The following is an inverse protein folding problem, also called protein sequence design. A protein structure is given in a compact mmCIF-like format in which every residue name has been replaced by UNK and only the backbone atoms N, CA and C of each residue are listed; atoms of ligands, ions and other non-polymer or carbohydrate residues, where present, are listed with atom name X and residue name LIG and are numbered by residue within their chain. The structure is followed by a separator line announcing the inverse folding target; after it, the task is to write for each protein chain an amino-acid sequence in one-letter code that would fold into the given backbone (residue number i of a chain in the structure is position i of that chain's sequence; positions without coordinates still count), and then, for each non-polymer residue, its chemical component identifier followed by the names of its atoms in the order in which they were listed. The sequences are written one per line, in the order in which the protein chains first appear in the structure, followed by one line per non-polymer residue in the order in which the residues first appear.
data_IF_453301420316
#
_entry.id   IF_453301420316
#
_cell.length_a   1.000
_cell.length_b   1.000
_cell.length_c   1.000
_cell.angle_alpha   90.00
_cell.angle_beta   90.00
_cell.angle_gamma   90.00
#
_symmetry.space_group_name_H-M   'P 1'
#
loop_
_entity.id
_entity.type
_entity.pdbx_description
1 polymer ?
#
# COMPACT_ATOMS: atom_id res chain seq x y z
N UNK A 1 -19.44 38.75 34.60
CA UNK A 1 -19.13 39.84 34.14
C UNK A 1 -19.33 38.99 32.03
N UNK A 2 -20.71 38.53 32.15
CA UNK A 2 -20.86 38.15 30.34
C UNK A 2 -20.47 39.18 29.13
N UNK A 3 -19.32 39.27 28.96
CA UNK A 3 -19.14 39.26 27.99
C UNK A 3 -19.37 39.33 26.50
N UNK A 4 -20.80 40.19 26.20
CA UNK A 4 -21.36 40.55 24.94
C UNK A 4 -20.68 40.03 23.60
N UNK A 5 -21.01 39.62 22.97
CA UNK A 5 -20.38 39.44 21.38
C UNK A 5 -21.01 40.71 20.64
N UNK A 6 -19.80 41.70 20.16
CA UNK A 6 -20.39 43.15 19.21
C UNK A 6 -19.89 42.44 17.82
N UNK A 7 -19.03 41.55 17.27
CA UNK A 7 -18.90 41.40 16.48
C UNK A 7 -18.96 39.56 16.18
N UNK A 8 -19.28 39.33 15.28
CA UNK A 8 -19.58 37.63 14.66
C UNK A 8 -18.11 37.70 14.21
N UNK A 9 -17.46 38.20 13.41
CA UNK A 9 -16.39 38.47 12.19
C UNK A 9 -15.07 37.58 13.46
N UNK A 10 -14.76 37.91 14.25
CA UNK A 10 -14.01 37.82 15.43
C UNK A 10 -14.44 36.43 16.28
N UNK A 11 -15.20 35.93 16.01
CA UNK A 11 -15.79 34.34 16.61
C UNK A 11 -16.19 33.45 14.84
N UNK A 12 -15.31 32.93 13.98
CA UNK A 12 -15.50 32.62 13.07
C UNK A 12 -15.60 31.05 13.65
N UNK A 13 -16.19 30.25 13.24
CA UNK A 13 -16.74 28.59 13.15
C UNK A 13 -15.21 28.02 13.24
N UNK A 14 -14.45 26.97 14.65
CA UNK A 14 -13.03 27.07 14.70
C UNK A 14 -13.06 25.53 13.41
N UNK A 15 -11.76 25.42 13.70
CA UNK A 15 -11.29 24.78 12.54
C UNK A 15 -11.64 23.05 13.15
N UNK A 16 -11.78 22.10 12.11
CA UNK A 16 -12.32 20.80 12.21
C UNK A 16 -13.97 20.77 12.52
N UNK A 17 -14.26 21.66 12.67
CA UNK A 17 -15.97 22.04 12.84
C UNK A 17 -16.51 22.84 12.12
N UNK A 18 -17.85 22.81 12.17
CA UNK A 18 -19.44 23.57 11.12
C UNK A 18 -20.05 24.23 12.35
N UNK A 19 -20.52 25.37 11.90
CA UNK A 19 -21.78 26.04 12.67
C UNK A 19 -23.21 26.41 11.87
N UNK A 20 -24.06 26.02 12.19
CA UNK A 20 -25.17 26.34 11.24
C UNK A 20 -25.81 27.60 12.13
N UNK A 21 -25.20 28.30 12.74
CA UNK A 21 -25.35 29.95 13.63
C UNK A 21 -26.82 29.51 14.67
N UNK A 22 -26.53 28.91 15.56
CA UNK A 22 -27.52 28.84 16.58
C UNK A 22 -26.52 28.96 17.88
N UNK A 23 -25.20 29.47 17.88
CA UNK A 23 -24.58 28.97 19.18
C UNK A 23 -23.69 27.44 19.32
N UNK A 24 -24.07 26.78 18.21
CA UNK A 24 -23.43 25.23 18.66
C UNK A 24 -22.43 25.00 17.37
N UNK A 25 -21.08 24.60 17.43
CA UNK A 25 -19.73 24.22 16.78
C UNK A 25 -20.35 22.26 17.29
N UNK A 26 -20.63 21.83 15.88
CA UNK A 26 -20.40 20.69 15.58
C UNK A 26 -19.15 19.81 14.62
N UNK A 27 -18.45 18.62 15.02
CA UNK A 27 -17.21 17.88 14.52
C UNK A 27 -17.54 17.69 12.95
N UNK A 28 -16.92 17.95 12.23
CA UNK A 28 -16.66 17.62 10.89
C UNK A 28 -16.58 16.16 11.04
N UNK A 29 -17.55 14.90 10.06
CA UNK A 29 -17.65 14.06 10.29
C UNK A 29 -16.24 13.16 9.51
N UNK A 30 -16.27 11.96 10.39
CA UNK A 30 -14.92 10.81 10.08
C UNK A 30 -14.70 10.91 8.87
N UNK A 31 -13.62 10.79 8.26
CA UNK A 31 -12.62 10.57 7.02
C UNK A 31 -13.03 12.40 5.77
N UNK A 32 -13.17 13.27 7.22
CA UNK A 32 -13.11 14.58 6.76
C UNK A 32 -12.32 15.37 7.52
N UNK A 33 -12.00 16.53 6.76
CA UNK A 33 -10.97 17.46 7.65
C UNK A 33 -11.24 19.14 7.46
N UNK A 34 -11.06 20.18 8.36
CA UNK A 34 -11.60 21.41 7.59
C UNK A 34 -10.11 22.24 8.58
N UNK A 35 -9.65 22.54 7.26
CA UNK A 35 -8.37 23.36 7.81
C UNK A 35 -8.65 25.48 7.68
N UNK A 36 -9.59 25.36 7.32
CA UNK A 36 -10.21 26.92 7.31
C UNK A 36 -11.26 27.29 8.18
N UNK A 37 -11.04 28.43 8.89
CA UNK A 37 -12.18 28.85 9.98
C UNK A 37 -13.71 29.30 8.85
N UNK A 38 -14.42 29.21 9.69
CA UNK A 38 -16.13 29.98 9.40
C UNK A 38 -16.95 29.13 8.80
N UNK A 39 -16.32 27.48 8.64
CA UNK A 39 -17.14 26.76 7.78
C UNK A 39 -18.87 26.93 8.40
N UNK A 40 -19.96 27.54 7.66
CA UNK A 40 -20.99 26.68 8.17
C UNK A 40 -22.06 25.60 7.51
N UNK A 41 -21.73 25.08 6.65
CA UNK A 41 -21.97 23.50 6.81
C UNK A 41 -21.05 22.38 6.85
N UNK A 42 -21.92 21.00 6.18
CA UNK A 42 -20.92 20.10 6.54
C UNK A 42 -20.09 19.72 5.08
N UNK A 43 -20.70 20.91 4.01
CA UNK A 43 -19.91 20.80 2.48
C UNK A 43 -18.59 21.98 2.76
N UNK A 44 -18.39 22.58 3.81
CA UNK A 44 -17.47 22.89 4.23
C UNK A 44 -16.59 21.63 4.79
N UNK A 45 -17.03 20.68 5.06
CA UNK A 45 -15.83 19.74 5.28
C UNK A 45 -15.42 18.86 4.06
N UNK A 46 -13.80 19.42 3.92
CA UNK A 46 -13.19 18.79 2.73
C UNK A 46 -12.76 17.05 3.36
N UNK A 47 -13.09 16.58 2.31
CA UNK A 47 -12.06 15.25 2.17
C UNK A 47 -10.62 15.23 2.73
N UNK A 48 -10.57 13.96 3.47
CA UNK A 48 -9.41 13.96 4.19
C UNK A 48 -7.89 14.14 2.96
N UNK A 49 -7.13 14.52 3.51
CA UNK A 49 -6.31 14.94 2.36
C UNK A 49 -5.64 13.36 1.75
N UNK A 50 -5.02 13.23 0.41
CA UNK A 50 -4.48 11.69 0.30
C UNK A 50 -3.30 11.72 1.10
N UNK A 51 -2.54 10.63 1.75
CA UNK A 51 -1.78 10.12 2.80
C UNK A 51 -1.83 10.48 3.67
N UNK A 52 -3.18 10.83 4.37
CA UNK A 52 -3.34 11.13 5.36
C UNK A 52 -4.99 10.74 5.91
N UNK A 53 -4.64 9.99 6.71
CA UNK A 53 -6.67 9.78 7.83
C UNK A 53 -7.03 10.66 8.68
N UNK A 54 -8.24 10.38 8.93
CA UNK A 54 -9.15 11.61 9.71
C UNK A 54 -10.27 10.93 10.49
N UNK A 55 -9.52 10.29 11.68
CA UNK A 55 -10.80 9.09 12.68
C UNK A 55 -11.92 9.97 13.23
N UNK A 56 -12.37 9.20 13.04
CA UNK A 56 -13.80 9.26 14.42
C UNK A 56 -13.79 10.57 15.24
N UNK A 57 -13.64 11.87 15.25
CA UNK A 57 -13.62 12.83 16.40
C UNK A 57 -14.18 12.86 17.67
N UNK A 58 -15.49 11.70 17.37
CA UNK A 58 -16.52 11.74 18.35
C UNK A 58 -16.13 10.38 19.51
N UNK A 59 -15.20 9.34 18.67
CA UNK A 59 -13.89 8.46 19.29
C UNK A 59 -13.00 9.35 19.99
N UNK A 60 -12.09 9.81 19.20
CA UNK A 60 -10.96 10.60 19.53
C UNK A 60 -10.54 11.35 20.35
N UNK A 61 -11.81 12.39 20.57
CA UNK A 61 -12.38 13.99 21.41
C UNK A 61 -11.77 14.79 20.91
N UNK A 62 -11.01 14.78 19.35
CA UNK A 62 -10.33 15.30 18.85
C UNK A 62 -10.93 15.86 17.34
N UNK A 63 -10.84 17.24 16.70
CA UNK A 63 -11.17 17.75 15.28
C UNK A 63 -10.16 17.20 14.75
N UNK A 64 -11.00 16.82 13.14
CA UNK A 64 -9.60 16.59 12.40
C UNK A 64 -9.52 17.63 11.18
N UNK A 65 -8.60 18.77 12.15
CA UNK A 65 -7.85 20.21 11.24
C UNK A 65 -7.24 19.78 9.85
N UNK A 66 -6.64 18.77 10.07
CA UNK A 66 -5.29 18.10 8.84
C UNK A 66 -5.33 17.07 8.50
N UNK A 67 -6.18 16.01 9.41
CA UNK A 67 -5.59 14.84 9.26
C UNK A 67 -4.07 14.66 10.40
N UNK A 68 -3.74 12.56 10.05
CA UNK A 68 -3.12 12.08 10.70
C UNK A 68 -2.19 11.11 9.76
N UNK A 69 -0.64 11.93 9.32
CA UNK A 69 -0.26 10.87 8.64
C UNK A 69 0.02 9.62 8.29
N UNK A 70 -0.27 8.74 7.42
CA UNK A 70 -0.07 7.08 7.39
C UNK A 70 1.13 6.83 7.60
N UNK A 71 1.53 6.16 8.19
CA UNK A 71 2.74 5.42 8.69
C UNK A 71 3.61 4.63 7.22
N UNK A 72 3.83 4.81 7.40
CA UNK A 72 5.37 3.47 6.64
C UNK A 72 4.33 1.81 6.55
N UNK A 73 4.53 1.60 5.59
CA UNK A 73 3.73 0.30 5.48
C UNK A 73 2.32 0.09 5.35
N UNK A 74 1.40 1.26 5.14
CA UNK A 74 0.26 1.70 4.97
C UNK A 74 0.01 2.59 3.97
N UNK A 75 -0.86 2.72 3.35
CA UNK A 75 -1.73 3.41 2.36
C UNK A 75 -3.20 4.24 2.71
N UNK A 76 -3.21 5.30 2.98
CA UNK A 76 -4.39 6.36 2.59
C UNK A 76 -5.08 6.92 1.73
N UNK A 77 -6.06 5.91 0.86
CA UNK A 77 -6.93 7.16 0.45
C UNK A 77 -7.08 8.72 0.41
N UNK A 78 -7.83 9.67 -0.59
CA UNK A 78 -8.66 10.66 -0.50
C UNK A 78 -9.67 10.19 0.61
N UNK A 79 -10.39 10.94 1.76
CA UNK A 79 -11.32 10.84 2.50
C UNK A 79 -10.80 9.47 3.43
N UNK A 80 -9.83 8.85 3.67
CA UNK A 80 -9.69 8.00 4.61
C UNK A 80 -9.95 7.95 5.77
N UNK A 81 -10.73 7.29 6.22
CA UNK A 81 -10.91 6.90 8.38
C UNK A 81 -10.05 6.72 8.49
N UNK A 82 -9.35 5.82 8.46
CA UNK A 82 -8.37 5.22 9.18
C UNK A 82 -7.11 4.27 8.13
N UNK A 83 -5.97 4.43 8.59
CA UNK A 83 -4.72 3.63 7.39
C UNK A 83 -5.12 2.27 7.00
N UNK A 84 -4.49 1.75 5.58
CA UNK A 84 -5.17 0.37 5.97
C UNK A 84 -3.64 -0.16 5.12
N UNK A 85 -3.55 -1.44 5.36
CA UNK A 85 -2.41 -1.80 5.13
C UNK A 85 -1.67 -1.52 3.83
N UNK A 86 -0.60 -1.71 2.97
CA UNK A 86 -0.12 -1.94 1.95
C UNK A 86 -0.61 -2.77 1.20
N UNK A 87 -0.53 -2.25 0.32
CA UNK A 87 -1.59 -3.84 -1.20
C UNK A 87 -0.05 -4.63 -1.11
N UNK A 88 -0.31 -5.79 -1.19
CA UNK A 88 0.74 -7.12 -1.79
C UNK A 88 1.42 -6.66 -3.14
N UNK A 89 2.50 -7.22 -3.22
CA UNK A 89 3.19 -6.62 -4.99
C UNK A 89 3.44 -4.73 -4.78
N UNK A 90 2.90 -4.16 -3.56
CA UNK A 90 3.67 -3.20 -3.42
C UNK A 90 4.42 -1.95 -2.19
N UNK A 91 4.90 -0.95 -1.82
CA UNK A 91 5.23 -0.63 -1.02
C UNK A 91 4.67 0.66 -0.62
N UNK A 92 5.20 1.07 0.75
CA UNK A 92 4.49 2.17 0.96
C UNK A 92 5.62 2.99 2.02
N UNK A 93 5.39 4.04 1.78
CA UNK A 93 6.44 5.35 2.75
C UNK A 93 5.37 6.05 3.12
N UNK A 94 6.08 7.00 4.18
CA UNK A 94 4.93 8.07 4.95
C UNK A 94 4.70 8.43 3.90
N UNK A 95 3.07 8.91 4.39
CA UNK A 95 1.92 9.56 3.65
C UNK A 95 1.75 8.76 2.09
N UNK A 96 1.90 7.91 1.93
CA UNK A 96 1.58 7.22 0.80
C UNK A 96 -0.10 7.11 0.59
N UNK A 97 -0.29 7.83 -0.18
CA UNK A 97 -1.96 7.80 -1.13
C UNK A 97 -2.27 6.54 -1.97
N UNK A 98 -1.20 6.62 -2.74
CA UNK A 98 -1.18 5.65 -3.61
C UNK A 98 0.01 4.86 -3.60
N UNK A 99 -0.15 3.42 -3.14
CA UNK A 99 1.38 2.43 -3.31
C UNK A 99 2.16 2.67 -4.42
N UNK A 100 3.12 2.58 -4.25
CA UNK A 100 4.29 2.38 -5.63
C UNK A 100 4.48 0.72 -5.37
N UNK A 101 4.50 0.43 -6.83
CA UNK A 101 5.08 -1.37 -7.60
C UNK A 101 5.87 -1.80 -6.84
N UNK A 102 6.44 -2.69 -6.53
CA UNK A 102 7.25 -3.39 -6.15
C UNK A 102 8.14 -3.58 -7.09
N UNK A 103 9.65 -3.25 -7.27
CA UNK A 103 9.95 -3.23 -8.45
C UNK A 103 10.52 -4.28 -8.56
N UNK A 104 11.16 -5.41 -10.20
CA UNK A 104 11.35 -6.22 -10.28
C UNK A 104 13.20 -6.60 -9.46
N UNK A 105 12.79 -8.50 -9.41
CA UNK A 105 13.89 -8.44 -8.56
C UNK A 105 14.20 -8.81 -7.38
N UNK A 106 12.85 -8.24 -6.69
CA UNK A 106 12.21 -7.96 -5.16
C UNK A 106 10.55 -8.01 -5.13
N UNK A 107 10.32 -8.65 -3.85
CA UNK A 107 9.34 -9.26 -3.59
C UNK A 107 8.37 -8.01 -2.26
N UNK A 108 7.40 -7.68 -2.35
CA UNK A 108 6.73 -6.99 -1.57
C UNK A 108 5.73 -7.66 -0.33
N UNK A 109 5.75 -8.34 0.50
CA UNK A 109 4.51 -8.70 1.22
C UNK A 109 3.50 -7.43 1.87
N UNK A 110 2.33 -8.13 2.05
CA UNK A 110 1.84 -6.84 2.16
C UNK A 110 2.10 -6.15 3.88
N UNK A 111 1.86 -4.82 3.95
CA UNK A 111 2.22 -4.00 5.00
C UNK A 111 3.66 -3.91 4.73
N UNK A 112 4.28 -3.67 3.52
CA UNK A 112 5.94 -3.24 2.87
C UNK A 112 6.09 -1.62 2.92
N UNK A 113 7.00 -1.36 3.70
CA UNK A 113 7.37 0.05 3.75
C UNK A 113 8.21 0.57 3.07
N UNK A 114 8.96 -0.68 2.72
CA UNK A 114 10.04 -0.38 1.33
C UNK A 114 10.53 -1.63 0.56
N UNK A 115 11.20 -1.82 -0.22
CA UNK A 115 11.46 -2.71 -1.30
C UNK A 115 12.90 -3.54 -0.68
N UNK A 116 13.62 -2.46 -0.35
CA UNK A 116 15.15 -2.76 -0.49
C UNK A 116 15.76 -3.46 0.63
N UNK A 117 15.20 -3.83 1.34
CA UNK A 117 15.69 -5.16 2.21
C UNK A 117 16.03 -6.35 1.72
N UNK A 118 17.38 -6.98 2.79
CA UNK A 118 17.62 -7.91 2.92
C UNK A 118 16.48 -8.96 2.51
N UNK A 119 15.90 -9.11 2.77
CA UNK A 119 14.87 -10.32 3.53
C UNK A 119 13.76 -9.86 2.09
N UNK A 120 13.59 -8.92 1.28
CA UNK A 120 12.82 -9.16 0.23
C UNK A 120 13.42 -8.95 -1.14
N UNK A 121 15.18 -9.82 -1.46
CA UNK A 121 15.90 -9.33 -2.34
C UNK A 121 15.05 -10.93 -2.92
N UNK A 122 14.89 -10.98 -4.10
CA UNK A 122 14.51 -11.97 -4.98
C UNK A 122 15.63 -13.42 -4.97
N UNK A 123 16.05 -14.20 -4.82
CA UNK A 123 16.85 -14.86 -4.68
C UNK A 123 16.56 -16.60 -5.10
N UNK A 124 17.69 -17.02 -6.07
CA UNK A 124 17.87 -18.47 -6.59
C UNK A 124 17.09 -19.36 -5.83
N UNK A 125 16.09 -20.08 -6.03
CA UNK A 125 15.74 -20.35 -7.38
C UNK A 125 14.71 -19.85 -8.32
N UNK A 126 13.98 -18.83 -7.32
CA UNK A 126 12.89 -17.79 -7.16
C UNK A 126 13.32 -16.75 -8.69
N UNK A 127 11.97 -16.03 -9.31
CA UNK A 127 12.45 -14.75 -10.02
C UNK A 127 10.47 -14.13 -9.64
N UNK A 128 11.08 -12.82 -9.70
CA UNK A 128 10.18 -11.73 -9.32
C UNK A 128 10.44 -10.75 -10.18
N UNK A 129 8.84 -10.60 -11.03
CA UNK A 129 8.62 -9.77 -12.00
C UNK A 129 8.20 -8.40 -11.04
N UNK A 130 7.98 -7.26 -11.95
CA UNK A 130 7.33 -5.87 -11.25
C UNK A 130 5.46 -6.26 -10.20
N UNK A 131 5.85 -6.37 -9.30
CA UNK A 131 4.83 -6.61 -8.55
C UNK A 131 4.05 -7.29 -8.00
N UNK A 132 5.66 -7.85 -7.57
CA UNK A 132 5.23 -9.81 -6.48
C UNK A 132 5.35 -9.15 -5.58
N UNK A 133 4.21 -9.74 -5.11
CA UNK A 133 3.83 -10.03 -3.68
C UNK A 133 4.90 -11.12 -2.71
N UNK A 134 5.71 -11.80 -3.45
CA UNK A 134 6.15 -13.15 -2.97
C UNK A 134 7.55 -13.87 -4.29
N UNK A 135 7.91 -14.53 -3.97
CA UNK A 135 9.11 -15.33 -4.75
C UNK A 135 8.00 -16.18 -5.66
N UNK A 136 8.27 -16.22 -6.90
CA UNK A 136 7.79 -17.24 -7.87
C UNK A 136 8.84 -18.18 -8.52
N UNK A 137 8.34 -19.66 -8.83
CA UNK A 137 8.97 -20.16 -9.15
C UNK A 137 8.80 -20.37 -10.70
N UNK A 138 9.64 -20.81 -11.70
CA UNK A 138 9.75 -21.15 -12.76
C UNK A 138 8.34 -22.35 -12.96
N UNK A 139 7.95 -22.51 -13.88
CA UNK A 139 6.75 -23.26 -14.28
C UNK A 139 7.34 -24.99 -14.74
N UNK A 140 6.45 -25.87 -14.65
CA UNK A 140 6.96 -27.03 -14.85
C UNK A 140 7.30 -27.00 -16.41
N UNK A 141 8.03 -28.16 -16.61
CA UNK A 141 8.84 -28.33 -17.89
C UNK A 141 10.72 -26.71 -17.41
N UNK A 142 10.63 -25.84 -17.01
CA UNK A 142 11.28 -24.59 -16.86
C UNK A 142 12.14 -24.89 -15.88
N UNK A 143 13.26 -24.70 -15.79
CA UNK A 143 14.60 -24.57 -14.83
C UNK A 143 14.99 -23.58 -14.49
N UNK A 144 15.16 -23.03 -13.00
CA UNK A 144 15.56 -21.68 -12.78
C UNK A 144 17.52 -22.01 -13.06
N UNK A 145 17.90 -20.65 -13.86
CA UNK A 145 18.68 -20.03 -14.08
C UNK A 145 19.38 -19.41 -13.05
N UNK A 146 20.71 -19.47 -12.65
CA UNK A 146 21.76 -18.63 -11.91
C UNK A 146 22.51 -17.51 -12.57
N UNK A 147 22.31 -16.67 -13.32
CA UNK A 147 22.72 -15.58 -13.94
C UNK A 147 22.37 -14.57 -12.84
N UNK A 148 24.05 -13.76 -13.02
CA UNK A 148 24.14 -12.39 -12.69
C UNK A 148 22.26 -11.71 -12.81
N UNK A 149 23.04 -10.48 -11.88
CA UNK A 149 21.34 -9.53 -11.79
C UNK A 149 20.24 -9.73 -11.08
N UNK A 150 19.45 -8.72 -11.55
CA UNK A 150 17.70 -9.37 -10.52
C UNK A 150 16.97 -10.44 -10.99
N UNK A 151 16.60 -10.93 -10.63
CA UNK A 151 15.58 -11.95 -10.94
C UNK A 151 14.30 -11.53 -11.58
N UNK A 152 14.55 -10.84 -12.22
CA UNK A 152 13.07 -9.64 -12.61
C UNK A 152 12.18 -10.35 -13.96
N UNK A 153 12.29 -11.66 -14.60
CA UNK A 153 11.49 -11.58 -15.80
C UNK A 153 11.90 -13.87 -15.26
N UNK A 154 10.52 -14.20 -16.40
CA UNK A 154 10.88 -15.28 -16.35
C UNK A 154 11.56 -16.02 -17.47
N UNK A 155 11.24 -14.74 -18.59
CA UNK A 155 12.30 -15.35 -19.76
C UNK A 155 13.75 -15.28 -19.41
N UNK A 156 14.33 -14.53 -18.87
CA UNK A 156 15.90 -14.51 -18.31
C UNK A 156 15.89 -15.56 -17.41
N UNK A 157 15.47 -16.13 -16.73
CA UNK A 157 15.50 -16.64 -15.43
C UNK A 157 15.06 -17.91 -15.43
N UNK A 158 14.80 -18.56 -16.20
CA UNK A 158 13.90 -19.65 -16.58
C UNK A 158 14.11 -20.30 -17.85
N UNK A 159 14.67 -21.26 -18.44
CA UNK A 159 15.03 -22.16 -19.36
C UNK A 159 13.95 -23.48 -19.30
N UNK A 160 13.62 -23.64 -20.87
CA UNK A 160 12.73 -24.97 -20.62
C UNK A 160 14.03 -25.96 -21.06
N UNK A 161 13.71 -27.10 -20.36
CA UNK A 161 13.99 -28.57 -20.50
C UNK A 161 14.61 -28.91 -21.62
N UNK A 162 15.28 -29.45 -22.16
CA UNK A 162 16.32 -29.81 -23.17
C UNK A 162 15.09 -31.21 -23.17
N UNK A 163 15.29 -31.49 -24.79
CA UNK A 163 14.64 -32.72 -25.28
C UNK A 163 15.03 -34.04 -24.04
N UNK A 164 14.41 -35.21 -23.69
CA UNK A 164 14.24 -36.31 -23.14
C UNK A 164 15.02 -35.92 -21.71
N UNK A 165 14.32 -34.94 -21.16
CA UNK A 165 14.40 -34.29 -19.63
C UNK A 165 13.12 -33.21 -19.14
N UNK A 166 12.71 -33.71 -18.12
CA UNK A 166 11.65 -32.91 -17.63
C UNK A 166 11.88 -32.20 -16.47
N UNK A 167 10.89 -31.59 -15.70
CA UNK A 167 10.84 -30.87 -14.68
C UNK A 167 9.48 -31.04 -13.82
N UNK A 168 9.14 -31.28 -12.80
CA UNK A 168 7.89 -30.85 -12.10
C UNK A 168 7.77 -29.81 -11.35
N UNK A 169 6.52 -29.19 -10.69
CA UNK A 169 6.71 -28.17 -10.08
C UNK A 169 7.01 -28.56 -8.62
N UNK A 170 7.25 -30.06 -8.27
CA UNK A 170 7.57 -30.27 -7.27
C UNK A 170 8.79 -30.13 -6.70
N UNK A 171 9.91 -29.78 -7.75
CA UNK A 171 11.26 -29.49 -7.32
C UNK A 171 11.87 -28.49 -7.85
N UNK A 172 11.33 -27.29 -6.97
CA UNK A 172 11.71 -26.16 -6.84
C UNK A 172 13.50 -25.60 -7.19
N UNK A 173 14.32 -26.53 -7.01
CA UNK A 173 15.72 -25.86 -6.95
C UNK A 173 16.42 -26.73 -7.82
N UNK A 174 15.35 -28.06 -8.53
CA UNK A 174 16.35 -29.15 -9.06
C UNK A 174 16.72 -28.63 -10.44
N UNK A 175 17.52 -28.89 -11.25
CA UNK A 175 18.03 -29.30 -12.42
C UNK A 175 16.92 -30.03 -13.39
N UNK A 176 16.38 -29.57 -14.59
CA UNK A 176 15.73 -31.02 -15.54
C UNK A 176 16.59 -32.41 -15.70
N UNK A 177 15.34 -33.08 -14.80
CA UNK A 177 15.77 -35.19 -14.36
C UNK A 177 15.87 -35.54 -15.70
N UNK A 178 16.27 -36.51 -16.20
CA UNK A 178 16.21 -37.29 -17.27
C UNK A 178 14.49 -38.17 -17.28
N UNK A 179 14.01 -38.24 -18.59
CA UNK A 179 13.09 -38.75 -18.64
C UNK A 179 12.74 -40.06 -17.98
N UNK A 180 12.28 -40.92 -17.28
CA UNK A 180 12.22 -42.09 -16.79
C UNK A 180 11.80 -43.32 -17.47
N UNK A 181 12.78 -44.32 -17.39
CA UNK A 181 12.47 -45.29 -18.64
C UNK A 181 10.80 -45.93 -18.45
N UNK A 182 10.49 -45.93 -19.86
CA UNK A 182 9.11 -46.36 -20.08
C UNK A 182 8.17 -44.96 -20.89
N UNK A 183 8.74 -43.52 -20.46
CA UNK A 183 8.18 -42.11 -21.13
C UNK A 183 9.08 -41.66 -22.15
N UNK A 184 8.30 -40.91 -22.97
CA UNK A 184 9.24 -39.90 -23.80
C UNK A 184 8.72 -38.75 -23.31
N UNK A 185 10.13 -37.87 -23.31
CA UNK A 185 10.06 -36.59 -23.19
C UNK A 185 10.39 -35.45 -24.13
N UNK A 186 9.77 -34.95 -24.98
CA UNK A 186 9.84 -33.97 -26.43
C UNK A 186 10.85 -33.07 -25.94
#
# INVERSE_FOLDING_TARGET
FLTGLTNFEDHPCPLGHWCPGKGDAFLCPPGTSRILPGAASLEDCDPCSPGYYCPDPAQTGLPNTQGVPCRPGYECPPGSVSPVPCRPGSYCAVGTAEPSTCPGGYYCPEGSSAYNSPEQLCVFPYYCPPGSAHPLVCEGGYMALSLPGPRDSFEKFCRICDAGTYRNDSLIAAPCQPCPAGFVCP
#
